data_IF_704616175164
#
_entry.id   IF_704616175164
#
_cell.length_a   1.000
_cell.length_b   1.000
_cell.length_c   1.000
_cell.angle_alpha   90.00
_cell.angle_beta   90.00
_cell.angle_gamma   90.00
#
_symmetry.space_group_name_H-M   'P 1'
#
loop_
_entity.id
_entity.type
_entity.pdbx_description
1 polymer ?
#
# COMPACT_ATOMS: atom_id res chain seq x y z
N UNK A 1 3.51 15.23 12.01
CA UNK A 1 3.01 14.81 10.53
C UNK A 1 1.93 13.50 10.55
N UNK A 2 1.29 13.65 10.39
CA UNK A 2 -0.46 13.10 10.60
C UNK A 2 -0.40 12.11 9.75
N UNK A 3 -0.87 11.07 10.46
CA UNK A 3 -0.65 9.60 9.97
C UNK A 3 -1.32 8.65 9.13
N UNK A 4 -2.79 9.99 7.80
CA UNK A 4 -4.22 9.99 7.44
C UNK A 4 -3.85 9.59 6.22
N UNK A 5 -2.75 9.41 4.79
CA UNK A 5 -2.35 9.27 4.20
C UNK A 5 -3.26 7.63 3.38
N UNK A 6 -2.93 7.06 3.92
CA UNK A 6 -3.19 5.37 3.92
C UNK A 6 -5.01 5.12 4.06
N UNK A 7 -5.12 6.39 5.49
CA UNK A 7 -6.18 6.14 6.44
C UNK A 7 -7.67 5.91 5.07
N UNK A 8 -7.68 6.44 4.12
CA UNK A 8 -8.74 6.32 3.19
C UNK A 8 -8.41 5.37 2.47
N UNK A 9 -8.69 3.76 2.13
CA UNK A 9 -8.21 2.64 1.50
C UNK A 9 -8.87 2.82 0.05
N UNK A 10 -10.34 3.39 -0.11
CA UNK A 10 -11.06 4.19 -1.21
C UNK A 10 -10.53 5.42 -2.19
N UNK A 11 -9.98 6.22 -1.13
CA UNK A 11 -9.47 7.03 -1.70
C UNK A 11 -8.81 6.90 -3.34
N UNK A 12 -8.91 7.52 -4.73
CA UNK A 12 -8.56 7.53 -6.12
C UNK A 12 -7.33 7.10 -5.99
N UNK A 13 -6.03 7.74 -5.53
CA UNK A 13 -4.93 7.87 -5.75
C UNK A 13 -4.32 6.92 -4.72
N UNK A 14 -4.79 6.08 -3.41
CA UNK A 14 -4.51 5.30 -3.05
C UNK A 14 -4.57 3.60 -3.85
N UNK A 15 -5.74 3.77 -4.05
CA UNK A 15 -6.28 2.74 -5.39
C UNK A 15 -5.18 2.33 -5.82
N UNK A 16 -4.78 3.14 -6.92
CA UNK A 16 -3.88 3.06 -7.71
C UNK A 16 -2.33 2.03 -7.00
N UNK A 17 -2.33 3.20 -5.76
CA UNK A 17 -1.33 2.13 -5.40
C UNK A 17 -1.45 0.85 -5.00
N UNK A 18 -2.46 0.47 -4.82
CA UNK A 18 -2.54 -0.93 -4.23
C UNK A 18 -2.86 -1.73 -5.54
N UNK A 19 -3.50 -1.57 -6.44
CA UNK A 19 -3.56 -1.99 -8.27
C UNK A 19 -2.30 -2.51 -8.08
N UNK A 20 -1.42 -1.40 -8.12
CA UNK A 20 0.35 -1.92 -8.46
C UNK A 20 0.87 -2.49 -7.93
N UNK A 21 0.64 -2.86 -6.11
CA UNK A 21 1.10 -3.54 -5.63
C UNK A 21 0.66 -4.91 -5.81
N UNK A 22 -0.92 -5.28 -6.06
CA UNK A 22 -1.31 -6.64 -6.33
C UNK A 22 -0.81 -6.90 -7.42
N UNK A 23 -0.79 -5.93 -8.25
CA UNK A 23 -0.31 -6.53 -9.60
C UNK A 23 1.50 -7.31 -9.35
N UNK A 24 2.19 -6.36 -8.67
CA UNK A 24 3.35 -6.86 -8.57
C UNK A 24 3.14 -8.05 -7.72
N UNK A 25 2.55 -8.34 -6.70
CA UNK A 25 2.65 -9.47 -6.31
C UNK A 25 2.08 -10.72 -6.81
N UNK A 26 1.23 -10.48 -8.01
CA UNK A 26 0.65 -11.65 -8.25
C UNK A 26 1.88 -11.79 -9.84
N UNK A 27 2.80 -11.15 -10.25
CA UNK A 27 3.55 -11.16 -11.06
C UNK A 27 4.66 -12.05 -10.31
N UNK A 28 5.29 -11.60 -9.32
CA UNK A 28 6.01 -11.69 -8.27
C UNK A 28 5.65 -13.55 -7.72
N UNK A 29 4.49 -13.91 -7.37
CA UNK A 29 4.03 -15.32 -6.77
C UNK A 29 3.98 -15.98 -8.18
N UNK A 30 3.65 -15.47 -9.27
CA UNK A 30 3.75 -16.23 -10.57
C UNK A 30 5.51 -16.74 -11.20
N UNK A 31 6.14 -15.71 -11.16
CA UNK A 31 7.95 -16.23 -11.66
C UNK A 31 8.45 -16.82 -10.59
N UNK A 32 8.11 -17.01 -9.15
CA UNK A 32 8.38 -17.82 -8.27
C UNK A 32 7.49 -19.11 -8.27
N UNK A 33 6.91 -19.18 -8.77
CA UNK A 33 5.64 -20.72 -8.68
C UNK A 33 7.16 -21.15 -10.37
N UNK A 34 7.23 -20.48 -11.14
CA UNK A 34 7.98 -20.82 -12.74
C UNK A 34 9.43 -21.39 -12.04
N UNK A 35 10.11 -20.71 -11.19
CA UNK A 35 11.46 -20.38 -11.00
C UNK A 35 11.24 -21.42 -9.89
N UNK A 36 10.61 -22.32 -9.10
CA UNK A 36 11.29 -23.08 -8.24
C UNK A 36 9.51 -23.95 -8.17
N UNK A 37 8.77 -24.06 -8.40
CA UNK A 37 7.85 -24.93 -9.05
C UNK A 37 6.61 -24.65 -7.44
N UNK A 38 7.23 -23.76 -6.56
CA UNK A 38 6.06 -23.26 -5.03
C UNK A 38 5.71 -22.11 -5.01
N UNK A 39 4.80 -21.43 -4.57
CA UNK A 39 3.63 -20.59 -4.51
C UNK A 39 4.39 -19.53 -3.05
N UNK A 40 5.02 -18.36 -3.18
CA UNK A 40 6.05 -18.06 -2.39
C UNK A 40 4.38 -17.33 -1.21
N UNK A 41 3.13 -17.10 -1.58
CA UNK A 41 2.22 -16.86 -0.64
C UNK A 41 1.43 -17.42 0.12
N UNK A 42 1.56 -18.79 0.25
CA UNK A 42 0.61 -19.67 0.61
C UNK A 42 0.86 -20.30 1.23
N UNK A 43 1.11 -19.79 2.57
CA UNK A 43 1.68 -20.39 3.89
C UNK A 43 0.57 -21.02 4.17
N UNK A 44 -0.80 -21.05 4.13
CA UNK A 44 -1.47 -22.52 4.74
C UNK A 44 -0.86 -23.37 4.14
N UNK A 45 -1.01 -23.67 2.75
CA UNK A 45 -0.29 -24.59 1.62
C UNK A 45 0.77 -25.23 2.47
N UNK A 46 1.98 -24.58 2.87
CA UNK A 46 3.29 -24.71 3.33
C UNK A 46 2.86 -25.35 4.55
N UNK A 47 1.58 -25.00 5.98
CA UNK A 47 1.51 -25.80 6.83
C UNK A 47 0.90 -27.55 6.80
N UNK A 48 0.04 -27.44 5.21
CA UNK A 48 -0.22 -28.56 4.93
C UNK A 48 0.77 -29.29 4.80
N UNK A 49 1.30 -29.39 4.02
CA UNK A 49 2.68 -30.46 3.31
C UNK A 49 3.55 -30.27 4.15
N UNK A 50 4.09 -29.28 5.47
CA UNK A 50 4.86 -30.01 6.64
C UNK A 50 4.31 -31.16 7.28
N UNK A 51 2.72 -31.00 7.57
CA UNK A 51 2.05 -32.45 7.89
C UNK A 51 1.82 -33.29 7.55
N UNK A 52 1.79 -32.89 6.25
CA UNK A 52 1.73 -34.50 5.20
C UNK A 52 3.33 -35.55 5.27
N UNK A 53 4.39 -34.39 5.00
CA UNK A 53 5.56 -34.57 4.82
C UNK A 53 6.26 -35.35 6.14
N UNK A 54 5.68 -35.24 7.42
CA UNK A 54 6.13 -35.73 8.97
C UNK A 54 5.59 -37.04 8.85
N UNK A 55 4.28 -37.21 8.12
CA UNK A 55 3.42 -38.08 8.55
C UNK A 55 4.05 -39.15 7.37
N UNK A 56 4.53 -39.02 6.64
CA UNK A 56 5.41 -39.48 5.36
C UNK A 56 6.76 -40.06 6.11
N UNK A 57 6.92 -39.54 7.09
CA UNK A 57 8.70 -39.59 7.54
C UNK A 57 9.50 -39.07 6.27
N UNK A 58 9.05 -38.28 5.57
CA UNK A 58 9.61 -36.89 4.92
C UNK A 58 10.26 -36.04 5.60
N UNK A 59 11.12 -35.98 6.69
CA UNK A 59 11.82 -35.44 7.94
C UNK A 59 12.46 -34.07 6.92
N UNK A 60 13.20 -34.56 5.69
CA UNK A 60 13.90 -33.46 5.47
C UNK A 60 13.40 -32.41 4.31
N UNK A 61 12.28 -32.67 3.69
CA UNK A 61 11.29 -31.57 2.86
C UNK A 61 10.37 -31.11 3.75
N UNK A 62 9.83 -31.88 5.25
CA UNK A 62 8.86 -31.04 6.13
C UNK A 62 10.02 -30.04 6.93
N UNK A 63 11.22 -29.59 6.68
CA UNK A 63 12.25 -29.12 7.44
C UNK A 63 12.24 -28.01 6.28
N UNK A 64 12.75 -28.55 5.43
CA UNK A 64 12.86 -27.74 4.53
C UNK A 64 11.40 -26.71 3.75
N UNK A 65 10.43 -26.77 3.72
CA UNK A 65 9.18 -26.38 3.34
C UNK A 65 9.48 -25.78 4.56
N UNK A 66 9.11 -26.06 5.74
CA UNK A 66 8.82 -24.89 7.16
C UNK A 66 9.57 -23.71 7.01
N UNK A 67 10.83 -23.43 6.53
CA UNK A 67 11.55 -22.53 6.58
C UNK A 67 11.16 -21.46 5.77
N UNK A 68 9.82 -21.59 4.53
CA UNK A 68 9.62 -20.44 3.96
C UNK A 68 8.45 -19.39 4.64
N UNK A 69 7.41 -20.27 5.51
CA UNK A 69 7.22 -19.12 6.23
C UNK A 69 8.04 -18.60 6.84
N UNK A 70 8.97 -19.36 7.76
CA UNK A 70 9.57 -18.85 8.90
C UNK A 70 10.16 -17.18 7.64
N UNK A 71 10.81 -17.34 6.81
CA UNK A 71 11.16 -16.35 6.03
C UNK A 71 10.22 -15.14 5.48
N UNK A 72 9.31 -15.56 5.46
CA UNK A 72 7.68 -14.62 5.48
C UNK A 72 7.33 -14.27 6.52
N UNK A 73 7.65 -14.81 7.59
CA UNK A 73 7.64 -14.31 8.83
C UNK A 73 8.53 -13.17 9.09
N UNK A 74 9.86 -13.46 9.12
CA UNK A 74 10.98 -12.37 9.05
C UNK A 74 10.52 -11.23 8.31
N UNK A 75 10.01 -11.35 7.01
CA UNK A 75 10.15 -9.52 6.40
C UNK A 75 8.94 -9.35 6.62
N UNK A 76 7.79 -10.15 7.71
CA UNK A 76 6.56 -9.58 8.13
C UNK A 76 7.10 -8.51 9.52
N UNK A 77 7.79 -9.29 10.09
CA UNK A 77 8.85 -8.90 11.38
C UNK A 77 9.45 -7.25 10.86
N UNK A 78 9.93 -7.93 10.05
CA UNK A 78 10.61 -6.43 9.25
C UNK A 78 9.87 -5.41 8.86
N UNK A 79 9.21 -5.69 8.44
CA UNK A 79 7.81 -4.39 7.81
C UNK A 79 7.14 -4.16 9.02
N UNK A 80 7.07 -4.91 10.07
CA UNK A 80 6.42 -4.23 11.58
C UNK A 80 7.32 -3.44 12.40
N UNK A 81 8.62 -3.66 11.88
CA UNK A 81 9.42 -2.44 12.48
C UNK A 81 9.86 -1.54 11.43
N UNK A 82 9.41 -1.62 10.73
CA UNK A 82 9.25 -0.24 9.59
C UNK A 82 7.90 0.80 9.70
N UNK A 83 6.75 0.13 9.95
CA UNK A 83 5.86 0.69 10.13
C UNK A 83 5.21 0.73 11.43
N UNK A 84 4.88 -0.41 11.66
CA UNK A 84 4.12 -0.65 13.17
C UNK A 84 4.75 -0.02 14.75
N UNK A 85 6.17 -0.07 14.55
CA UNK A 85 6.58 0.33 15.53
C UNK A 85 6.74 1.46 15.29
N UNK A 86 7.17 2.26 14.42
CA UNK A 86 7.82 3.52 14.32
C UNK A 86 6.22 4.38 14.85
N UNK A 87 5.15 3.65 14.46
CA UNK A 87 3.24 4.39 14.89
C UNK A 87 3.36 4.56 16.24
N UNK A 88 3.59 3.20 16.83
CA UNK A 88 3.79 2.88 18.47
C UNK A 88 4.69 4.20 19.10
N UNK A 89 5.79 4.52 18.68
CA UNK A 89 7.19 5.35 19.13
C UNK A 89 6.62 7.18 18.71
N UNK A 90 5.50 7.25 17.93
CA UNK A 90 5.57 8.37 17.10
C UNK A 90 6.01 8.85 16.30
N UNK A 91 6.60 8.12 15.36
CA UNK A 91 7.66 8.36 14.24
C UNK A 91 6.63 8.10 13.27
N UNK A 92 6.93 8.89 11.83
CA UNK A 92 6.82 8.69 10.52
C UNK A 92 6.79 7.25 9.87
N UNK A 93 6.13 6.09 9.70
CA UNK A 93 6.34 4.89 9.09
C UNK A 93 7.34 4.97 8.05
N UNK A 94 7.81 3.98 7.83
CA UNK A 94 9.30 3.88 6.56
C UNK A 94 8.87 3.17 5.44
N UNK A 95 7.83 3.46 4.85
CA UNK A 95 7.32 2.53 4.04
C UNK A 95 7.93 2.76 2.60
N UNK A 96 8.86 3.84 2.58
CA UNK A 96 9.94 3.96 1.50
C UNK A 96 10.97 3.38 1.25
N UNK A 97 11.40 3.03 3.17
CA UNK A 97 12.55 1.97 2.96
C UNK A 97 12.29 0.70 2.67
N UNK A 98 11.07 0.14 3.15
CA UNK A 98 10.51 -0.97 2.91
C UNK A 98 10.80 -1.57 1.20
N UNK A 99 9.72 -0.56 0.51
CA UNK A 99 10.05 -0.45 -0.74
C UNK A 99 11.23 -0.93 -1.94
N UNK A 100 11.93 -0.10 -1.15
CA UNK A 100 13.43 -0.18 -1.90
C UNK A 100 13.99 -1.34 -1.43
N UNK A 101 14.20 -2.09 -0.18
CA UNK A 101 14.07 -3.07 -0.18
C UNK A 101 13.87 -4.30 -0.82
N UNK A 102 12.62 -4.27 -1.18
CA UNK A 102 11.96 -5.34 -2.08
C UNK A 102 12.64 -5.15 -3.28
N UNK A 103 12.58 -3.52 -3.92
CA UNK A 103 13.58 -3.38 -5.13
C UNK A 103 14.69 -3.93 -5.32
N UNK A 104 15.59 -3.62 -3.93
CA UNK A 104 17.27 -4.38 -3.83
C UNK A 104 16.72 -6.28 -4.03
N UNK A 105 15.79 -6.77 -3.20
CA UNK A 105 15.65 -8.14 -3.48
C UNK A 105 15.37 -8.67 -4.75
N UNK A 106 14.48 -7.56 -5.39
CA UNK A 106 14.26 -8.30 -6.73
C UNK A 106 15.40 -8.10 -7.74
N UNK A 107 16.27 -7.22 -7.47
CA UNK A 107 17.44 -6.69 -8.22
C UNK A 107 18.57 -7.64 -7.88
N UNK A 108 18.58 -8.29 -6.90
CA UNK A 108 19.42 -9.72 -6.27
C UNK A 108 18.93 -10.35 -7.25
N UNK A 109 17.62 -11.33 -7.53
CA UNK A 109 17.43 -12.20 -7.75
C UNK A 109 17.58 -11.96 -9.36
N UNK A 110 17.54 -11.04 -9.99
CA UNK A 110 17.83 -10.58 -11.32
C UNK A 110 18.63 -10.92 -11.59
N UNK A 111 19.53 -10.67 -10.84
CA UNK A 111 21.38 -10.48 -11.21
C UNK A 111 21.95 -12.11 -11.06
N UNK A 112 20.78 -12.90 -9.88
CA UNK A 112 20.79 -14.57 -10.22
C UNK A 112 21.07 -15.15 -11.39
N UNK A 113 20.71 -14.82 -12.59
CA UNK A 113 20.85 -15.15 -13.74
C UNK A 113 22.45 -15.47 -14.29
N UNK A 114 23.17 -14.41 -13.72
CA UNK A 114 24.93 -14.10 -13.51
C UNK A 114 25.51 -15.53 -12.87
N UNK A 115 24.70 -16.08 -11.52
CA UNK A 115 25.16 -16.45 -10.44
C UNK A 115 24.69 -17.79 -10.05
N UNK A 116 25.34 -19.17 -10.27
CA UNK A 116 25.34 -20.47 -9.63
C UNK A 116 24.49 -20.76 -8.45
N UNK A 117 24.66 -19.46 -7.69
CA UNK A 117 23.44 -19.39 -6.13
C UNK A 117 22.20 -19.94 -5.95
N UNK A 118 21.67 -19.26 -7.27
CA UNK A 118 20.30 -19.33 -6.81
C UNK A 118 19.26 -20.57 -7.72
N UNK A 119 20.46 -21.34 -8.19
CA UNK A 119 19.73 -22.24 -9.11
C UNK A 119 19.39 -22.56 -10.49
N UNK A 120 19.08 -23.18 -11.47
CA UNK A 120 18.93 -23.04 -12.83
C UNK A 120 17.35 -22.75 -12.81
N UNK A 121 16.99 -21.74 -13.76
CA UNK A 121 15.30 -21.65 -13.73
C UNK A 121 14.47 -22.82 -13.80
N UNK A 122 13.37 -23.08 -12.88
CA UNK A 122 12.60 -23.96 -13.20
C UNK A 122 12.63 -25.33 -12.86
N UNK A 123 14.72 -25.23 -12.27
CA UNK A 123 14.25 -27.04 -12.06
C UNK A 123 14.18 -27.31 -11.23
N UNK A 124 13.46 -28.47 -10.86
CA UNK A 124 12.83 -29.17 -9.39
C UNK A 124 13.78 -28.68 -8.24
N UNK A 125 12.53 -28.10 -7.23
CA UNK A 125 12.70 -28.22 -5.87
C UNK A 125 13.60 -29.54 -5.46
N UNK A 126 14.58 -29.79 -5.65
CA UNK A 126 15.54 -30.70 -5.23
C UNK A 126 16.97 -30.59 -4.83
N UNK A 127 17.60 -29.52 -5.03
CA UNK A 127 18.76 -28.97 -4.30
C UNK A 127 19.08 -27.91 -3.82
N UNK A 128 19.77 -27.70 -3.05
CA UNK A 128 20.01 -26.68 -1.59
C UNK A 128 19.72 -24.83 -2.07
N UNK A 129 20.39 -24.89 -2.98
CA UNK A 129 20.45 -23.74 -4.03
C UNK A 129 19.24 -23.41 -3.77
N UNK A 130 18.05 -23.95 -4.68
CA UNK A 130 16.57 -23.47 -4.86
C UNK A 130 16.23 -23.10 -3.81
N UNK A 131 16.41 -23.33 -2.67
CA UNK A 131 15.66 -23.06 -1.20
C UNK A 131 16.05 -21.50 -1.01
N UNK A 132 17.16 -21.10 -1.24
CA UNK A 132 17.76 -19.73 -0.98
C UNK A 132 16.50 -18.79 -2.29
N UNK A 133 17.07 -18.80 -3.44
CA UNK A 133 15.61 -18.24 -3.97
C UNK A 133 14.17 -18.32 -3.28
N UNK A 134 13.71 -19.36 -3.06
CA UNK A 134 12.52 -19.27 -2.17
C UNK A 134 12.42 -18.75 -1.23
N UNK A 135 13.73 -18.72 -0.33
CA UNK A 135 13.59 -18.19 0.71
C UNK A 135 13.35 -16.57 0.98
N UNK A 136 14.41 -15.98 -0.03
CA UNK A 136 14.22 -14.68 -0.48
C UNK A 136 13.11 -13.92 -0.73
N UNK A 137 12.14 -14.80 -1.90
CA UNK A 137 10.78 -14.06 -2.22
C UNK A 137 10.09 -14.98 -1.09
N UNK A 138 10.08 -15.71 -0.87
CA UNK A 138 8.90 -15.27 0.72
C UNK A 138 9.43 -14.23 1.57
N UNK A 139 10.72 -14.14 2.21
CA UNK A 139 11.05 -12.51 3.09
C UNK A 139 10.42 -11.95 1.68
N UNK A 140 10.70 -11.22 0.79
CA UNK A 140 9.98 -10.04 0.06
C UNK A 140 8.36 -10.72 0.16
N UNK A 141 7.46 -11.07 -0.30
CA UNK A 141 6.19 -11.23 -0.24
C UNK A 141 5.81 -11.15 1.43
N UNK A 142 6.60 -11.36 2.50
CA UNK A 142 6.28 -11.10 4.03
C UNK A 142 6.35 -9.71 4.12
N UNK A 143 7.42 -9.32 3.45
CA UNK A 143 7.91 -7.61 3.52
C UNK A 143 6.70 -6.93 3.04
N UNK A 144 6.38 -7.39 1.65
CA UNK A 144 5.30 -6.45 1.18
C UNK A 144 4.04 -6.43 1.82
N UNK A 145 3.60 -7.57 2.32
CA UNK A 145 2.32 -7.47 2.90
C UNK A 145 2.39 -7.30 4.19
N UNK A 146 3.45 -7.55 4.78
CA UNK A 146 3.06 -6.38 6.41
C UNK A 146 3.63 -4.93 6.05
N UNK A 147 4.19 -4.41 5.20
CA UNK A 147 4.13 -2.91 5.09
C UNK A 147 3.00 -1.97 5.01
N UNK A 148 1.83 -2.98 4.09
CA UNK A 148 0.58 -2.37 3.58
C UNK A 148 -0.82 -2.85 4.61
N UNK A 149 -0.30 -4.17 4.89
CA UNK A 149 -1.27 -4.20 6.20
C UNK A 149 -1.05 -3.41 7.24
N UNK A 150 -0.01 -2.87 8.14
CA UNK A 150 0.24 -1.96 8.99
C UNK A 150 0.03 -0.82 8.41
N UNK A 151 0.26 -0.52 7.44
CA UNK A 151 -0.55 0.86 7.30
C UNK A 151 -1.69 1.36 7.04
N UNK A 152 -2.73 0.34 6.34
CA UNK A 152 -3.81 0.26 6.55
C UNK A 152 -5.13 -0.35 7.64
N UNK A 153 -3.89 -0.62 8.43
CA UNK A 153 -4.68 -1.63 9.84
C UNK A 153 -5.19 -2.73 9.19
N UNK A 154 -4.91 -2.68 8.69
CA UNK A 154 -5.08 -4.68 7.87
C UNK A 154 -6.20 -4.11 6.75
N UNK A 155 -6.65 -3.80 6.74
CA UNK A 155 -7.77 -2.91 5.61
C UNK A 155 -7.45 -4.02 4.22
N UNK A 156 -6.52 -3.65 3.54
CA UNK A 156 -5.64 -3.64 2.37
C UNK A 156 -4.66 -5.03 2.54
N UNK A 157 -5.29 -5.85 1.69
CA UNK A 157 -3.56 -7.27 1.49
C UNK A 157 -3.58 -7.49 -0.17
N UNK A 158 -2.03 -7.27 -0.55
CA UNK A 158 -2.10 -7.29 -1.96
C UNK A 158 -2.01 -8.61 -2.44
N UNK A 159 -2.23 -9.49 -1.82
CA UNK A 159 -2.31 -10.92 -1.78
C UNK A 159 -3.14 -12.14 -1.00
N UNK A 160 -3.20 -13.23 -0.60
CA UNK A 160 -4.13 -13.70 0.23
C UNK A 160 -5.45 -13.77 -0.40
N UNK A 161 -5.56 -14.20 -1.53
CA UNK A 161 -6.84 -14.20 -2.35
C UNK A 161 -7.95 -14.43 -1.70
N UNK A 162 -7.68 -15.72 -0.78
CA UNK A 162 -9.25 -16.22 0.12
C UNK A 162 -9.60 -15.34 1.29
N UNK A 163 -8.79 -13.79 1.67
CA UNK A 163 -10.09 -13.13 2.55
C UNK A 163 -10.31 -12.06 1.81
N UNK A 164 -10.54 -11.96 0.70
CA UNK A 164 -11.00 -10.78 0.08
C UNK A 164 -12.39 -11.26 -0.89
N UNK A 165 -11.93 -12.83 -0.71
CA UNK A 165 -13.28 -13.31 -1.29
C UNK A 165 -13.97 -13.90 -0.42
N UNK A 166 -13.70 -14.10 0.75
CA UNK A 166 -14.20 -13.98 1.80
C UNK A 166 -15.32 -12.70 2.23
N UNK A 167 -14.43 -11.96 2.31
CA UNK A 167 -14.99 -10.56 2.33
C UNK A 167 -16.41 -9.77 1.72
N UNK A 168 -15.92 -10.29 0.00
CA UNK A 168 -16.83 -9.83 -0.74
C UNK A 168 -18.24 -10.54 -0.41
N UNK A 169 -18.10 -12.15 -0.61
CA UNK A 169 -19.10 -12.56 -0.11
C UNK A 169 -19.99 -12.14 1.30
N UNK A 170 -19.15 -12.21 2.15
CA UNK A 170 -19.88 -11.52 3.14
C UNK A 170 -20.38 -9.98 2.88
N UNK A 171 -19.79 -9.46 2.61
CA UNK A 171 -20.48 -7.71 1.94
C UNK A 171 -21.30 -8.29 1.32
N UNK A 172 -21.29 -8.43 0.49
CA UNK A 172 -22.83 -8.67 -0.38
C UNK A 172 -24.04 -9.80 0.34
N UNK A 173 -23.89 -10.16 0.88
CA UNK A 173 -25.09 -10.64 2.03
C UNK A 173 -25.32 -9.32 2.85
N UNK A 174 -24.63 -8.75 3.30
CA UNK A 174 -24.62 -7.31 4.11
C UNK A 174 -25.66 -6.73 3.12
N UNK A 175 -25.17 -6.20 1.73
CA UNK A 175 -25.60 -5.46 1.12
C UNK A 175 -27.55 -5.78 0.44
N UNK A 176 -27.58 -7.08 -0.02
CA UNK A 176 -28.65 -7.13 0.12
C UNK A 176 -29.76 -7.20 1.01
N UNK A 177 -29.50 -7.25 2.87
CA UNK A 177 -29.86 -7.42 3.47
C UNK A 177 -30.59 -5.72 3.87
N UNK A 178 -29.23 -4.56 4.03
CA UNK A 178 -29.32 -3.44 3.90
C UNK A 178 -30.62 -2.34 2.95
N UNK A 179 -31.38 -1.78 3.84
CA UNK A 179 -31.83 -0.65 3.32
C UNK A 179 -31.51 -0.20 2.19
N UNK A 180 -32.04 0.41 0.94
CA UNK A 180 -31.95 0.73 0.26
C UNK A 180 -32.02 2.18 0.16
N UNK A 181 -30.50 2.96 0.02
CA UNK A 181 -30.16 4.29 0.78
C UNK A 181 -29.14 4.42 2.53
N UNK A 182 -28.96 2.95 2.76
CA UNK A 182 -28.48 3.00 3.87
C UNK A 182 -26.75 3.32 3.54
N UNK A 183 -26.33 4.57 4.40
CA UNK A 183 -24.83 4.55 4.16
C UNK A 183 -23.99 4.00 3.77
N UNK A 184 -24.01 2.54 5.52
CA UNK A 184 -23.08 1.57 5.25
C UNK A 184 -23.12 0.83 3.95
N UNK A 185 -24.19 0.41 3.07
CA UNK A 185 -24.32 -0.18 1.90
C UNK A 185 -23.38 0.66 0.52
N UNK A 186 -23.38 1.70 0.88
CA UNK A 186 -22.33 2.44 0.23
C UNK A 186 -20.96 1.89 0.41
N UNK A 187 -20.59 2.10 1.95
CA UNK A 187 -19.07 1.75 1.82
C UNK A 187 -18.71 0.18 1.40
N UNK A 188 -19.74 -0.61 1.97
CA UNK A 188 -19.08 -2.19 2.10
C UNK A 188 -19.51 -2.38 0.32
N UNK A 189 -20.03 -1.67 -0.86
CA UNK A 189 -20.02 -1.82 -1.95
C UNK A 189 -18.86 -0.86 -2.99
N UNK A 190 -18.11 -0.14 -2.08
CA UNK A 190 -17.02 0.70 -2.19
C UNK A 190 -15.82 -0.17 -1.97
N UNK A 191 -15.93 -0.99 -1.05
CA UNK A 191 -14.44 -1.81 -0.60
C UNK A 191 -14.63 -3.08 -1.60
N UNK A 192 -15.73 -3.98 -1.40
CA UNK A 192 -15.75 -4.97 -2.53
C UNK A 192 -15.54 -4.58 -4.06
N UNK A 193 -15.78 -3.01 -4.52
CA UNK A 193 -15.32 -2.98 -5.65
C UNK A 193 -14.11 -2.81 -5.43
N UNK A 194 -13.15 -2.11 -4.93
CA UNK A 194 -11.44 -2.10 -4.39
C UNK A 194 -11.06 -3.90 -4.82
N UNK A 195 -11.64 -4.14 -3.64
CA UNK A 195 -11.14 -5.68 -3.40
C UNK A 195 -11.41 -6.45 -4.98
N UNK A 196 -12.00 -6.32 -5.53
CA UNK A 196 -12.62 -7.15 -7.19
C UNK A 196 -11.60 -6.26 -7.75
N UNK A 197 -10.98 -5.04 -7.56
CA UNK A 197 -10.06 -5.06 -8.59
C UNK A 197 -8.68 -4.93 -8.53
N UNK A 198 -8.18 -5.29 -6.76
CA UNK A 198 -7.27 -6.19 -6.49
C UNK A 198 -7.23 -7.39 -7.07
N UNK A 199 -8.39 -8.31 -6.85
CA UNK A 199 -8.11 -9.70 -7.19
C UNK A 199 -7.72 -9.55 -9.15
N UNK A 200 -8.45 -8.86 -9.54
CA UNK A 200 -8.17 -8.62 -10.72
C UNK A 200 -6.60 -8.51 -11.53
N UNK A 201 -6.40 -7.65 -10.84
CA UNK A 201 -4.66 -6.62 -10.78
C UNK A 201 -3.80 -8.11 -9.94
N UNK A 202 -4.01 -8.23 -9.35
CA UNK A 202 -2.94 -10.13 -8.96
C UNK A 202 -3.31 -10.56 -9.99
N UNK A 203 -4.19 -10.91 -10.87
CA UNK A 203 -4.33 -12.20 -11.49
C UNK A 203 -3.73 -11.75 -13.31
N UNK A 204 -3.65 -10.56 -12.88
CA UNK A 204 -3.27 -10.06 -14.34
C UNK A 204 -1.97 -9.95 -14.30
N UNK A 205 -1.41 -9.55 -13.02
CA UNK A 205 -0.07 -9.77 -13.14
C UNK A 205 0.65 -11.20 -12.87
N UNK A 206 -0.26 -12.26 -12.49
CA UNK A 206 0.59 -13.81 -13.27
C UNK A 206 0.28 -14.16 -14.16
N UNK A 207 -0.39 -13.52 -14.74
CA UNK A 207 -0.63 -13.96 -16.32
C UNK A 207 0.36 -13.54 -17.37
N UNK A 208 0.59 -11.82 -16.91
CA UNK A 208 2.06 -11.41 -17.43
C UNK A 208 3.17 -11.99 -17.15
N UNK A 209 2.97 -12.41 -15.58
CA UNK A 209 4.75 -12.73 -15.64
C UNK A 209 4.40 -14.35 -16.19
N UNK A 210 3.63 -14.91 -16.36
CA UNK A 210 3.55 -16.01 -16.93
C UNK A 210 4.19 -16.54 -18.41
N UNK A 211 3.75 -15.07 -19.13
CA UNK A 211 4.18 -14.96 -20.40
C UNK A 211 5.83 -14.58 -20.55
N UNK A 212 6.06 -13.62 -19.50
CA UNK A 212 7.13 -13.19 -19.66
C UNK A 212 8.33 -13.84 -19.18
N UNK A 213 8.34 -14.84 -17.78
CA UNK A 213 9.09 -15.89 -17.48
C UNK A 213 9.46 -16.84 -18.74
N UNK A 214 8.52 -17.43 -19.60
CA UNK A 214 8.43 -18.48 -20.44
C UNK A 214 9.72 -17.78 -21.32
N UNK A 215 10.15 -16.47 -21.45
CA UNK A 215 11.54 -16.17 -22.41
C UNK A 215 12.51 -15.29 -21.83
N UNK A 216 12.10 -15.29 -20.55
CA UNK A 216 13.10 -14.01 -19.78
C UNK A 216 13.76 -14.69 -18.24
N UNK A 217 13.33 -15.75 -18.28
CA UNK A 217 13.76 -16.48 -16.78
C UNK A 217 14.26 -15.53 -15.83
N UNK A 218 15.21 -15.86 -15.10
CA UNK A 218 15.51 -14.66 -13.81
C UNK A 218 15.60 -13.00 -14.68
N UNK A 219 15.87 -12.80 -15.49
CA UNK A 219 15.88 -11.87 -16.18
C UNK A 219 13.95 -10.97 -16.02
N UNK A 220 13.10 -11.40 -15.90
CA UNK A 220 11.87 -11.10 -15.88
C UNK A 220 11.58 -10.54 -14.33
N UNK A 221 12.48 -10.49 -13.10
CA UNK A 221 12.71 -10.07 -11.79
C UNK A 221 12.89 -8.79 -12.25
N UNK A 222 13.42 -8.32 -13.09
CA UNK A 222 13.61 -6.50 -13.62
C UNK A 222 12.36 -6.02 -13.59
N UNK A 223 11.16 -6.88 -13.83
CA UNK A 223 9.97 -6.12 -14.11
C UNK A 223 9.82 -5.58 -12.65
N UNK A 224 9.36 -6.52 -11.70
CA UNK A 224 8.95 -6.30 -10.04
C UNK A 224 10.07 -5.05 -9.17
N UNK A 225 11.35 -5.16 -10.16
CA UNK A 225 12.36 -4.16 -9.77
C UNK A 225 11.98 -3.05 -10.36
N UNK A 226 11.78 -2.80 -11.17
CA UNK A 226 11.16 -1.21 -11.78
C UNK A 226 10.10 -1.01 -11.36
N UNK A 227 8.98 -1.80 -11.19
CA UNK A 227 7.98 -1.37 -10.53
C UNK A 227 7.96 -1.23 -8.71
N UNK A 228 8.96 -1.53 -8.15
CA UNK A 228 9.33 -1.18 -7.25
C UNK A 228 9.71 0.24 -6.77
N UNK A 229 10.95 0.41 -7.65
CA UNK A 229 11.51 2.00 -7.88
C UNK A 229 10.35 2.88 -8.29
N UNK A 230 9.50 2.45 -9.39
CA UNK A 230 8.65 3.32 -9.55
C UNK A 230 7.47 3.98 -7.91
N UNK A 231 6.96 3.11 -7.29
CA UNK A 231 6.61 3.00 -6.28
C UNK A 231 7.42 3.67 -5.32
N UNK A 232 8.41 3.66 -5.42
CA UNK A 232 9.80 5.30 -4.15
C UNK A 232 8.87 6.02 -4.31
N UNK A 233 8.76 6.09 -6.07
CA UNK A 233 9.07 7.72 -6.43
C UNK A 233 7.15 7.92 -6.06
N UNK A 234 6.10 7.25 -6.58
CA UNK A 234 4.26 7.28 -6.37
C UNK A 234 4.55 7.61 -4.78
N UNK A 235 4.80 6.74 -3.77
CA UNK A 235 4.86 7.02 -2.54
C UNK A 235 5.22 8.52 -1.79
N UNK A 236 6.34 8.57 -2.38
CA UNK A 236 7.09 9.98 -1.78
C UNK A 236 6.05 11.07 -2.69
N UNK A 237 5.34 11.02 -3.78
CA UNK A 237 4.20 11.97 -4.30
C UNK A 237 3.48 11.98 -3.56
N UNK A 238 2.96 10.93 -3.22
CA UNK A 238 1.33 10.97 -2.58
C UNK A 238 1.76 11.46 -0.79
N UNK A 239 2.84 11.03 -0.09
CA UNK A 239 3.00 11.18 1.24
C UNK A 239 3.16 13.49 1.25
N UNK A 240 3.91 14.02 0.03
CA UNK A 240 4.26 15.18 -0.17
C UNK A 240 2.91 15.64 -0.21
N UNK A 241 2.21 15.61 -1.21
CA UNK A 241 0.63 16.16 -1.17
C UNK A 241 -0.09 16.15 -0.08
N UNK A 242 -0.49 15.18 0.33
CA UNK A 242 -0.78 15.13 1.79
C UNK A 242 -0.58 16.05 2.35
N UNK A 243 0.88 16.28 2.82
CA UNK A 243 1.39 17.36 3.74
C UNK A 243 0.74 18.76 3.24
N UNK A 244 1.35 18.85 2.10
CA UNK A 244 0.48 20.31 1.08
C UNK A 244 -1.04 20.74 1.38
N UNK A 245 -2.24 19.53 1.50
CA UNK A 245 -3.13 19.39 1.65
C UNK A 245 -3.55 19.75 2.98
N UNK A 246 -2.88 19.59 4.20
CA UNK A 246 -3.26 19.19 5.42
C UNK A 246 -2.17 20.84 6.00
N UNK A 247 -1.15 21.37 5.40
CA UNK A 247 -1.05 22.99 5.59
C UNK A 247 -1.83 23.70 5.13
N UNK A 248 -2.16 23.47 3.59
CA UNK A 248 -3.27 24.72 3.36
C UNK A 248 -4.92 24.78 4.20
N UNK A 249 -4.96 23.29 4.81
CA UNK A 249 -6.31 23.58 5.72
C UNK A 249 -6.12 24.47 6.88
N UNK A 250 -4.72 24.29 7.80
CA UNK A 250 -4.12 24.84 8.59
C UNK A 250 -4.24 25.75 8.55
N UNK A 251 -3.52 26.56 7.22
CA UNK A 251 -3.10 28.18 6.99
C UNK A 251 -4.93 28.65 6.78
N UNK A 252 -5.91 27.62 6.09
CA UNK A 252 -7.15 28.41 5.90
C UNK A 252 -7.70 28.67 7.62
N UNK A 253 -7.45 27.87 8.12
CA UNK A 253 -8.42 27.69 9.45
C UNK A 253 -7.53 28.58 10.23
N UNK A 254 -6.61 28.70 10.70
CA UNK A 254 -5.70 30.65 11.23
C UNK A 254 -6.10 31.67 10.78
N UNK A 255 -6.52 31.80 9.13
CA UNK A 255 -6.95 33.07 8.75
C UNK A 255 -8.28 33.04 8.98
N UNK A 256 -9.34 32.39 9.53
CA UNK A 256 -10.56 32.64 10.03
C UNK A 256 -10.60 32.78 11.30
N UNK A 257 -9.22 32.42 12.04
CA UNK A 257 -9.30 32.60 13.45
C UNK A 257 -8.90 34.10 13.89
N UNK A 258 -7.99 35.01 13.08
CA UNK A 258 -7.70 36.20 13.14
C UNK A 258 -8.67 37.11 13.60
N UNK A 259 -9.23 37.79 14.35
CA UNK A 259 -10.31 38.55 14.30
C UNK A 259 -9.96 40.32 13.66
N UNK A 260 -11.08 40.26 13.01
CA UNK A 260 -11.20 41.33 11.75
C UNK A 260 -10.82 42.84 12.41
N UNK A 261 -10.28 43.41 12.79
CA UNK A 261 -9.41 44.32 13.48
C UNK A 261 -11.05 45.41 13.26
N UNK A 262 -11.03 45.68 14.32
CA UNK A 262 -12.46 47.13 14.43
C UNK A 262 -12.23 47.68 13.63
N UNK A 263 -12.82 48.44 12.38
CA UNK A 263 -12.83 49.04 11.70
C UNK A 263 -13.24 50.42 13.45
N UNK A 264 -12.15 51.44 13.09
CA UNK A 264 -12.14 52.74 13.93
C UNK A 264 -12.97 53.73 12.87
N UNK A 265 -14.12 53.82 13.74
CA UNK A 265 -14.68 55.18 13.92
C UNK A 265 -14.34 56.16 13.63
N UNK A 266 -13.56 56.77 13.01
CA UNK A 266 -13.21 57.93 13.29
C UNK A 266 -14.45 59.12 13.35
N UNK A 267 -14.15 59.43 14.97
CA UNK A 267 -15.08 60.36 15.69
C UNK A 267 -14.74 61.45 15.19
N UNK A 268 -15.45 62.37 14.14
CA UNK A 268 -14.69 63.78 13.74
C UNK A 268 -15.57 64.78 14.92
N UNK A 269 -14.98 64.94 15.45
CA UNK A 269 -14.82 65.52 16.64
C UNK A 269 -14.98 67.43 15.76
N UNK A 270 -16.45 67.73 15.91
CA UNK A 270 -17.21 69.05 15.17
C UNK A 270 -16.36 70.30 16.11
N UNK A 271 -15.43 70.85 15.64
CA UNK A 271 -15.24 72.20 16.39
C UNK A 271 -16.13 73.29 16.90
N UNK A 272 -16.51 73.33 17.98
CA UNK A 272 -17.62 74.40 18.18
C UNK A 272 -17.34 75.89 18.17
N UNK A 273 -17.06 76.59 16.71
CA UNK A 273 -16.26 77.59 16.11
C UNK A 273 -16.58 78.14 15.09
N UNK A 274 -17.52 78.11 14.57
CA UNK A 274 -17.80 78.85 13.79
C UNK A 274 -19.90 79.45 13.39
N UNK A 275 -20.97 79.80 14.26
CA UNK A 275 -21.89 80.03 14.23
C UNK A 275 -21.66 81.80 14.24
N UNK A 276 -21.04 81.91 13.07
CA UNK A 276 -21.60 83.42 12.06
C UNK A 276 -21.85 83.12 10.99
N UNK A 277 -23.00 83.85 10.26
CA UNK A 277 -23.04 84.67 8.62
C UNK A 277 -23.10 83.53 8.24
N UNK A 278 -24.58 83.21 7.81
CA UNK A 278 -24.89 83.47 6.30
C UNK A 278 -26.73 83.11 6.03
N UNK A 279 -27.48 83.77 6.45
CA UNK A 279 -29.13 83.89 6.18
C UNK A 279 -28.62 84.88 4.68
N UNK A 280 -29.51 84.61 3.62
CA UNK A 280 -29.87 85.18 2.70
C UNK A 280 -29.55 85.19 0.95
N UNK A 281 -30.80 84.51 0.41
CA UNK A 281 -31.09 84.44 -1.01
C UNK A 281 -30.55 84.01 -2.35
N UNK A 282 -30.87 82.99 -3.10
CA UNK A 282 -31.77 83.23 -4.36
C UNK A 282 -32.11 82.18 -4.62
N UNK A 283 -32.73 81.65 -5.06
CA UNK A 283 -34.04 81.87 -6.49
C UNK A 283 -33.85 81.21 -7.74
N UNK A 284 -35.29 80.92 -8.25
CA UNK A 284 -35.17 80.11 -9.46
C UNK A 284 -34.14 79.67 -10.79
N UNK A 285 -34.19 78.79 -11.23
CA UNK A 285 -34.82 77.92 -11.91
C UNK A 285 -35.16 76.56 -11.94
#
# INVERSE_FOLDING_TARGET
>A
MNMDVFKNVVAPRNQVLWLILAFQSGFMNAGGYLAVHRFVSHITGYGTYVGVALAQKQYLGAFEMALGPLFFLAGAIVAGWLVDRRMILGKSPNIEGGIITLAVLNLIIYLGEFSEYLGTFGEPLVLQRDFLLLFILCFACGLQNGLFSGATKGQVRTTHLTGPITDIGINISKIFTLQHGAPERGQLTAMNWLRVKIIVAFSSGSLIAALVFTELTYEGFAVPCAISLFLVWYVRRLVKSHEREENSMADQTASLLVPTEPVSVQNGAEDPANARAKTVKTGHQ
#
